data_IF_001346671078
#
_entry.id   IF_001346671078
#
_cell.length_a   1.000
_cell.length_b   1.000
_cell.length_c   1.000
_cell.angle_alpha   90.00
_cell.angle_beta   90.00
_cell.angle_gamma   90.00
#
_symmetry.space_group_name_H-M   'P 1'
#
loop_
_entity.id
_entity.type
_entity.pdbx_description
1 polymer ?
#
# COMPACT_ATOMS: atom_id res chain seq x y z
N UNK A 1 -5.47 -2.63 14.38
CA UNK A 1 -4.71 -1.76 14.43
C UNK A 1 -3.23 -1.84 15.01
N UNK A 2 -3.13 -2.57 16.27
CA UNK A 2 -2.03 -2.60 16.84
C UNK A 2 -0.75 -3.36 16.00
N UNK A 3 -0.84 -4.39 14.91
CA UNK A 3 -0.48 -5.24 14.31
C UNK A 3 0.96 -4.59 13.60
N UNK A 4 0.51 -3.64 12.98
CA UNK A 4 1.05 -2.39 11.97
C UNK A 4 2.50 -1.69 12.82
N UNK A 5 2.41 -1.67 13.92
CA UNK A 5 2.98 -0.42 14.54
C UNK A 5 4.27 -0.98 15.19
N UNK A 6 4.73 -2.44 15.25
CA UNK A 6 6.23 -2.94 15.60
C UNK A 6 7.16 -3.15 14.19
N UNK A 7 6.17 -3.40 12.69
CA UNK A 7 6.59 -3.40 11.53
C UNK A 7 6.77 -2.31 11.25
N UNK A 8 6.84 -1.19 11.30
CA UNK A 8 7.00 0.17 10.50
C UNK A 8 8.60 0.66 11.03
N UNK A 9 8.93 0.12 12.13
CA UNK A 9 10.55 0.38 11.93
C UNK A 9 11.51 -0.27 11.78
N UNK A 10 11.15 -2.07 11.43
CA UNK A 10 11.69 -2.43 10.23
C UNK A 10 11.42 -2.05 8.68
N UNK A 11 10.19 -1.76 8.80
CA UNK A 11 9.66 -1.01 7.47
C UNK A 11 10.47 0.37 6.35
N UNK A 12 11.38 1.11 7.10
CA UNK A 12 11.65 2.24 7.17
C UNK A 12 13.16 1.81 5.77
N UNK A 13 13.46 0.76 6.02
CA UNK A 13 14.39 0.29 4.68
C UNK A 13 13.48 -0.48 3.50
N UNK A 14 12.78 -1.02 3.44
CA UNK A 14 11.49 -0.93 2.47
C UNK A 14 10.94 0.14 2.05
N UNK A 15 11.52 1.26 2.28
CA UNK A 15 10.60 2.32 1.94
C UNK A 15 11.23 3.29 1.03
N UNK A 16 12.52 2.72 1.43
CA UNK A 16 13.71 3.56 0.15
C UNK A 16 14.06 2.70 -0.48
N UNK A 17 13.63 1.44 -1.16
CA UNK A 17 13.99 0.67 -2.29
C UNK A 17 12.42 0.97 -2.81
N UNK A 18 12.72 0.87 -4.43
CA UNK A 18 11.81 1.29 -4.99
C UNK A 18 10.47 0.16 -4.67
N UNK A 19 9.23 0.41 -4.76
CA UNK A 19 8.31 -0.43 -4.48
C UNK A 19 7.99 -0.98 -5.87
N UNK A 20 8.58 -2.44 -6.27
CA UNK A 20 8.36 -3.33 -6.55
C UNK A 20 7.01 -3.73 -6.35
N UNK A 21 6.24 -2.93 -7.01
CA UNK A 21 4.94 -3.70 -6.62
C UNK A 21 4.71 -4.34 -7.78
N UNK A 22 4.82 -6.39 -7.56
CA UNK A 22 4.21 -7.43 -8.67
C UNK A 22 3.16 -7.00 -9.62
N UNK A 23 3.35 -5.88 -10.15
CA UNK A 23 2.05 -5.50 -11.53
C UNK A 23 1.06 -7.16 -11.73
N UNK A 24 0.13 -7.08 -11.36
CA UNK A 24 -0.68 -8.25 -11.98
C UNK A 24 -1.54 -7.28 -13.16
N UNK A 25 -0.88 -7.58 -14.45
CA UNK A 25 -1.43 -7.31 -15.14
C UNK A 25 -2.57 -8.32 -15.45
N UNK A 26 -4.15 -8.17 -14.85
CA UNK A 26 -5.24 -8.52 -15.52
C UNK A 26 -5.68 -8.07 -16.91
N UNK A 27 -4.88 -8.47 -17.76
CA UNK A 27 -5.96 -8.56 -19.09
C UNK A 27 -5.63 -9.98 -19.62
N UNK A 28 -6.90 -10.64 -19.61
CA UNK A 28 -7.65 -11.91 -20.23
C UNK A 28 -7.40 -11.73 -21.62
N UNK A 29 -6.55 -11.87 -22.59
CA UNK A 29 -6.36 -12.57 -23.68
C UNK A 29 -6.45 -13.91 -23.91
N UNK A 30 -7.70 -14.18 -24.25
CA UNK A 30 -7.94 -15.81 -24.60
C UNK A 30 -7.21 -16.08 -25.98
N UNK A 31 -6.22 -16.59 -25.88
CA UNK A 31 -5.61 -16.93 -27.02
C UNK A 31 -5.43 -18.83 -26.19
N UNK A 32 -5.97 -19.77 -26.78
CA UNK A 32 -5.58 -21.68 -27.03
C UNK A 32 -4.36 -21.62 -27.57
N UNK A 33 -3.45 -21.58 -27.15
CA UNK A 33 -2.33 -22.83 -27.41
C UNK A 33 -2.24 -24.18 -26.75
N UNK A 34 -2.27 -24.82 -27.82
CA UNK A 34 -2.22 -26.09 -27.80
C UNK A 34 -0.48 -26.32 -26.94
N UNK A 35 -1.17 -26.90 -25.48
CA UNK A 35 0.62 -27.84 -24.86
C UNK A 35 0.51 -29.03 -25.26
N UNK A 36 1.57 -29.26 -25.97
CA UNK A 36 2.89 -30.23 -25.75
C UNK A 36 3.09 -30.41 -24.53
N UNK A 37 3.01 -31.17 -23.45
CA UNK A 37 3.13 -31.77 -22.19
C UNK A 37 4.47 -32.33 -22.35
N UNK A 38 5.64 -31.67 -22.40
CA UNK A 38 6.90 -32.30 -21.91
C UNK A 38 6.69 -32.68 -20.39
N UNK A 39 6.85 -34.08 -19.89
CA UNK A 39 7.02 -33.99 -18.66
C UNK A 39 8.46 -34.11 -18.01
N UNK A 40 8.94 -33.21 -17.70
CA UNK A 40 10.20 -33.54 -16.86
C UNK A 40 10.09 -33.36 -15.58
N UNK A 41 9.79 -33.82 -14.61
CA UNK A 41 9.84 -33.51 -12.87
C UNK A 41 11.10 -34.23 -12.92
N UNK A 42 11.81 -32.96 -12.87
CA UNK A 42 13.11 -32.97 -12.10
C UNK A 42 13.09 -32.92 -10.74
N UNK A 43 13.19 -34.38 -9.90
CA UNK A 43 13.30 -34.51 -8.31
C UNK A 43 14.07 -33.49 -7.63
N UNK A 44 14.38 -32.14 -8.08
CA UNK A 44 15.33 -31.06 -7.30
C UNK A 44 15.30 -31.88 -5.59
N UNK A 45 16.76 -31.94 -5.43
CA UNK A 45 17.03 -32.95 -3.90
C UNK A 45 16.90 -31.83 -2.86
N UNK A 46 17.33 -32.16 -2.05
CA UNK A 46 17.13 -31.40 -0.89
C UNK A 46 17.96 -30.23 -0.58
N UNK A 47 17.57 -28.69 -0.36
CA UNK A 47 18.05 -27.47 -0.38
C UNK A 47 19.27 -27.80 0.35
N UNK A 48 20.90 -27.63 -0.06
CA UNK A 48 21.95 -27.46 0.71
C UNK A 48 21.46 -25.75 1.23
N UNK A 49 21.53 -25.89 2.51
CA UNK A 49 21.40 -24.38 3.36
C UNK A 49 22.63 -23.72 3.66
N UNK A 50 23.56 -24.70 3.37
CA UNK A 50 25.44 -24.48 3.46
C UNK A 50 25.83 -23.85 2.28
N UNK A 51 25.37 -24.00 1.28
CA UNK A 51 25.51 -23.59 0.16
C UNK A 51 26.12 -22.05 0.25
N UNK A 52 26.86 -21.68 -0.20
CA UNK A 52 27.83 -20.25 -0.70
C UNK A 52 26.85 -19.97 -1.89
N UNK A 53 25.90 -18.69 -1.92
CA UNK A 53 25.63 -18.39 -2.59
C UNK A 53 26.27 -17.20 -3.27
N UNK A 54 26.44 -16.16 -2.30
CA UNK A 54 27.67 -15.08 -3.24
C UNK A 54 28.72 -14.67 -1.97
N UNK A 55 29.89 -14.05 -2.18
CA UNK A 55 31.02 -13.90 -1.74
C UNK A 55 31.40 -12.50 -2.17
N UNK A 56 32.20 -11.52 -1.04
CA UNK A 56 33.34 -10.86 -1.23
C UNK A 56 34.25 -10.58 -0.23
N UNK A 57 35.28 -10.20 0.16
CA UNK A 57 36.32 -9.61 0.75
C UNK A 57 36.36 -11.76 1.41
N UNK A 58 35.66 -11.06 3.27
CA UNK A 58 35.71 -12.11 3.74
C UNK A 58 34.12 -12.71 4.12
N UNK A 59 33.55 -12.07 3.77
CA UNK A 59 31.82 -12.33 3.87
C UNK A 59 31.61 -13.61 3.01
N UNK A 60 30.72 -14.24 3.38
CA UNK A 60 30.27 -15.24 2.58
C UNK A 60 28.18 -15.09 2.81
N UNK A 61 27.79 -15.37 2.02
CA UNK A 61 25.99 -15.35 1.87
C UNK A 61 26.02 -16.62 1.74
N UNK A 62 25.48 -17.66 2.54
CA UNK A 62 24.73 -19.38 2.75
C UNK A 62 23.22 -19.02 1.68
N UNK A 63 22.27 -19.65 1.60
CA UNK A 63 21.28 -20.44 1.25
C UNK A 63 20.69 -20.05 2.22
N UNK A 64 20.49 -21.10 3.66
CA UNK A 64 20.28 -20.81 4.77
C UNK A 64 19.94 -19.58 5.06
N UNK A 65 20.65 -18.23 5.07
CA UNK A 65 20.66 -17.01 5.36
C UNK A 65 19.29 -16.44 4.79
N UNK A 66 19.47 -16.84 3.07
CA UNK A 66 18.61 -16.17 2.55
C UNK A 66 17.02 -16.74 2.53
N UNK A 67 16.90 -17.93 2.66
CA UNK A 67 15.41 -18.97 3.38
C UNK A 67 15.02 -18.64 4.10
N UNK A 68 15.87 -17.77 5.46
CA UNK A 68 15.35 -17.38 6.07
C UNK A 68 15.19 -16.59 6.61
N UNK A 69 15.54 -15.63 5.26
CA UNK A 69 14.53 -13.98 5.17
C UNK A 69 13.67 -14.04 4.32
N UNK A 70 13.39 -15.20 3.35
CA UNK A 70 12.37 -15.33 2.63
C UNK A 70 11.34 -15.52 3.70
N UNK A 71 11.23 -17.03 4.27
CA UNK A 71 10.19 -17.14 5.58
C UNK A 71 9.78 -16.09 6.65
N UNK A 72 10.85 -14.95 6.99
CA UNK A 72 10.81 -14.29 7.70
C UNK A 72 9.86 -12.93 6.87
N UNK A 73 9.93 -12.82 5.59
CA UNK A 73 9.01 -11.79 5.13
C UNK A 73 8.14 -12.08 4.26
N UNK A 74 7.78 -13.55 4.18
CA UNK A 74 7.14 -13.68 3.35
C UNK A 74 5.26 -13.43 3.84
N UNK A 75 4.78 -13.46 4.44
CA UNK A 75 3.57 -12.86 5.12
C UNK A 75 2.83 -11.49 5.09
N UNK A 76 4.58 -10.77 4.85
CA UNK A 76 4.00 -9.16 4.81
C UNK A 76 3.86 -8.77 3.47
N UNK A 77 4.98 -9.40 2.87
CA UNK A 77 5.64 -9.31 1.16
C UNK A 77 4.66 -10.27 -0.03
N UNK A 78 4.30 -11.13 0.48
CA UNK A 78 3.56 -11.89 -0.32
C UNK A 78 1.82 -11.98 -0.47
N UNK A 79 1.01 -11.06 0.28
CA UNK A 79 -0.50 -11.22 0.45
C UNK A 79 -0.68 -11.27 -0.93
N UNK A 80 -1.92 -11.87 -1.06
CA UNK A 80 -2.71 -12.79 -0.12
C UNK A 80 -1.99 -14.12 0.16
N UNK A 81 -0.68 -14.63 -0.12
CA UNK A 81 -0.39 -15.64 0.02
C UNK A 81 0.40 -15.61 1.07
N UNK A 82 0.32 -16.50 1.86
CA UNK A 82 1.02 -16.11 3.58
C UNK A 82 2.66 -17.28 3.08
N UNK A 83 2.83 -18.11 2.47
CA UNK A 83 4.32 -18.67 2.34
C UNK A 83 4.77 -18.66 0.85
N UNK A 84 5.75 -19.11 0.94
CA UNK A 84 6.31 -19.16 -0.25
C UNK A 84 6.56 -20.49 -1.18
N UNK A 85 5.88 -21.32 -0.80
CA UNK A 85 5.31 -22.77 -1.52
C UNK A 85 4.25 -22.31 -1.73
N UNK A 86 3.34 -21.41 -1.69
CA UNK A 86 1.92 -21.24 -2.22
C UNK A 86 2.30 -20.82 -4.15
N UNK A 87 3.53 -19.74 -4.30
CA UNK A 87 4.03 -19.09 -5.07
C UNK A 87 4.44 -20.53 -6.13
N UNK A 88 3.62 -20.16 -7.59
CA UNK A 88 4.31 -20.12 -8.61
C UNK A 88 6.01 -20.68 -8.54
N UNK A 89 6.35 -21.46 -9.38
CA UNK A 89 7.81 -21.52 -9.21
C UNK A 89 8.54 -20.65 -9.89
N UNK A 90 8.53 -20.02 -10.66
CA UNK A 90 9.24 -19.07 -11.37
C UNK A 90 8.49 -17.42 -10.62
N UNK A 91 7.72 -17.52 -9.63
CA UNK A 91 7.65 -16.47 -8.47
C UNK A 91 8.45 -16.70 -7.78
N UNK A 92 8.48 -18.21 -6.98
CA UNK A 92 9.63 -18.50 -5.95
C UNK A 92 10.98 -17.82 -6.46
N UNK A 93 11.26 -18.38 -7.09
CA UNK A 93 12.70 -17.68 -8.23
C UNK A 93 12.99 -16.53 -7.84
N UNK A 94 12.10 -15.37 -8.41
CA UNK A 94 11.87 -14.18 -8.49
C UNK A 94 11.92 -13.71 -7.10
N UNK A 95 11.55 -14.14 -5.92
CA UNK A 95 11.25 -13.45 -4.74
C UNK A 95 13.21 -14.27 -3.96
N UNK A 96 13.54 -15.46 -3.97
CA UNK A 96 14.53 -15.76 -3.87
C UNK A 96 15.86 -14.86 -3.70
N UNK A 97 15.51 -14.61 -5.44
CA UNK A 97 16.88 -13.59 -6.17
C UNK A 97 16.71 -12.13 -5.14
N UNK A 98 15.54 -11.70 -4.76
CA UNK A 98 15.29 -10.74 -4.46
C UNK A 98 15.20 -10.46 -3.12
N UNK A 99 15.03 -11.88 -2.39
CA UNK A 99 15.61 -11.78 -0.89
C UNK A 99 17.14 -12.25 -0.93
N UNK A 100 17.89 -12.59 -1.69
CA UNK A 100 19.28 -12.36 -1.98
C UNK A 100 19.83 -11.20 -2.22
N UNK A 101 19.68 -10.60 -2.64
CA UNK A 101 19.90 -8.63 -3.25
C UNK A 101 19.60 -8.10 -1.55
N UNK A 102 18.75 -8.21 -0.87
CA UNK A 102 18.05 -8.12 0.40
C UNK A 102 19.24 -8.07 1.40
N UNK A 103 19.87 -9.45 1.34
CA UNK A 103 20.81 -9.80 2.25
C UNK A 103 22.14 -9.36 1.79
N UNK A 104 22.33 -8.91 0.77
CA UNK A 104 23.95 -8.53 0.22
C UNK A 104 23.31 -6.82 0.48
N UNK A 105 22.44 -6.48 0.41
CA UNK A 105 23.00 -4.71 0.64
C UNK A 105 22.72 -4.53 1.62
N UNK A 106 21.88 -5.43 2.68
CA UNK A 106 22.04 -5.22 4.19
C UNK A 106 23.44 -5.00 4.82
N UNK A 107 24.14 -6.31 4.53
CA UNK A 107 25.48 -6.86 4.73
C UNK A 107 26.58 -6.03 4.47
N UNK A 108 26.95 -4.95 2.91
CA UNK A 108 27.34 -4.30 2.48
C UNK A 108 26.92 -2.89 3.39
N UNK A 109 26.13 -2.91 3.45
CA UNK A 109 26.02 -1.40 4.77
C UNK A 109 26.47 -1.61 6.02
N UNK A 110 26.01 -2.94 6.22
CA UNK A 110 26.98 -3.22 7.71
C UNK A 110 27.80 -3.31 7.71
N UNK A 111 29.15 -3.69 6.80
CA UNK A 111 30.33 -3.67 6.59
C UNK A 111 30.99 -2.29 6.43
N UNK A 112 29.92 -1.11 5.79
CA UNK A 112 30.11 0.36 5.62
C UNK A 112 30.24 0.93 7.04
N UNK A 113 29.91 0.54 7.42
CA UNK A 113 28.78 1.17 9.28
C UNK A 113 30.56 1.53 9.84
N UNK A 114 31.25 0.06 9.47
CA UNK A 114 32.68 0.10 10.30
C UNK A 114 33.92 1.46 9.29
N UNK A 115 33.60 1.40 8.33
CA UNK A 115 34.40 2.11 7.38
C UNK A 115 34.10 3.46 7.68
N UNK A 116 32.66 4.06 7.62
CA UNK A 116 32.50 5.32 7.88
C UNK A 116 32.07 5.80 9.14
N UNK A 117 32.68 5.00 10.17
CA UNK A 117 32.80 5.14 11.88
C UNK A 117 31.66 5.31 12.50
N UNK A 118 30.34 4.84 12.09
CA UNK A 118 29.02 5.07 12.02
C UNK A 118 28.60 4.25 13.75
N UNK A 119 28.47 5.13 14.64
CA UNK A 119 28.29 4.48 16.06
C UNK A 119 27.07 4.70 16.37
N UNK A 120 26.21 3.68 16.61
CA UNK A 120 24.88 3.16 17.30
C UNK A 120 25.28 3.44 18.51
N UNK A 121 24.49 4.72 19.72
CA UNK A 121 24.61 4.37 21.44
C UNK A 121 23.73 3.68 22.03
N UNK A 122 23.94 3.06 23.11
CA UNK A 122 22.99 3.18 23.89
C UNK A 122 21.82 4.10 24.38
N UNK A 123 22.30 5.16 24.34
CA UNK A 123 20.91 6.41 23.98
C UNK A 123 19.84 6.03 23.23
N UNK A 124 20.74 5.76 21.56
CA UNK A 124 19.77 6.11 20.59
C UNK A 124 19.03 4.63 20.47
N UNK A 125 19.94 3.60 21.49
CA UNK A 125 18.40 2.33 21.36
C UNK A 125 17.66 2.83 22.41
N UNK A 126 17.70 3.14 23.29
CA UNK A 126 16.67 3.90 24.57
C UNK A 126 15.61 4.82 24.24
N UNK A 127 16.23 5.45 23.25
CA UNK A 127 14.75 6.72 22.61
C UNK A 127 14.29 5.58 21.59
N UNK A 128 14.80 4.78 21.21
CA UNK A 128 13.98 4.15 19.89
C UNK A 128 13.53 3.28 20.43
N UNK A 129 13.67 2.27 21.63
CA UNK A 129 12.19 1.77 22.19
C UNK A 129 11.44 2.40 22.87
N UNK A 130 11.81 3.12 23.73
CA UNK A 130 11.05 4.78 24.64
C UNK A 130 9.50 5.66 23.31
N UNK A 131 10.35 5.80 21.91
CA UNK A 131 9.47 6.06 20.38
C UNK A 131 8.71 4.87 20.11
N UNK A 132 8.97 3.17 20.16
CA UNK A 132 8.25 2.22 20.11
C UNK A 132 7.29 2.12 21.25
N UNK A 133 7.40 1.99 22.39
CA UNK A 133 6.62 1.74 23.15
C UNK A 133 5.41 3.21 23.38
N UNK A 134 5.67 4.47 23.19
CA UNK A 134 4.64 5.67 22.87
C UNK A 134 3.47 5.03 22.20
N UNK A 135 3.64 4.27 21.22
CA UNK A 135 2.59 3.73 20.24
C UNK A 135 1.56 2.56 20.64
N UNK A 136 2.23 2.37 21.87
CA UNK A 136 1.23 1.17 22.71
C UNK A 136 0.09 2.19 22.97
N UNK A 137 -0.98 1.58 24.34
CA UNK A 137 -1.83 2.29 24.87
C UNK A 137 -0.67 2.27 26.28
N UNK A 138 -0.37 0.76 26.85
CA UNK A 138 0.32 0.76 27.87
C UNK A 138 1.68 -0.42 27.76
N UNK A 139 2.17 -0.65 28.95
CA UNK A 139 3.36 -1.94 28.64
C UNK A 139 3.01 -3.04 28.13
N UNK A 140 1.94 -3.26 28.96
CA UNK A 140 0.83 -4.80 28.88
C UNK A 140 0.71 -4.55 27.46
N UNK A 141 0.47 -4.03 27.19
CA UNK A 141 -0.15 -3.95 24.90
C UNK A 141 1.24 -4.07 24.41
N UNK A 142 2.31 -3.60 24.49
CA UNK A 142 3.53 -3.78 23.88
C UNK A 142 4.13 -5.33 24.49
N UNK A 143 4.27 -5.63 25.44
CA UNK A 143 4.54 -7.31 26.01
C UNK A 143 3.59 -7.81 25.35
N UNK A 144 2.56 -7.88 24.92
CA UNK A 144 1.44 -8.93 24.19
C UNK A 144 2.16 -8.97 23.16
N UNK A 145 2.10 -7.54 22.48
CA UNK A 145 2.71 -7.77 20.82
C UNK A 145 3.99 -8.01 20.79
N UNK A 146 5.01 -7.74 21.60
CA UNK A 146 6.05 -9.02 21.62
C UNK A 146 5.83 -9.89 21.82
N UNK A 147 5.43 -10.82 22.67
CA UNK A 147 5.00 -11.92 22.79
C UNK A 147 4.03 -12.66 21.32
N UNK A 148 2.88 -11.82 20.81
CA UNK A 148 2.59 -12.21 19.74
C UNK A 148 3.31 -12.60 18.41
N UNK A 149 4.29 -11.68 18.51
CA UNK A 149 5.78 -11.68 17.49
C UNK A 149 6.45 -12.88 17.75
N UNK A 150 6.81 -13.31 18.81
CA UNK A 150 7.30 -14.91 19.04
C UNK A 150 8.82 -13.98 19.88
N UNK A 151 8.93 -12.63 20.09
CA UNK A 151 10.38 -11.74 20.09
C UNK A 151 10.22 -11.41 21.89
N UNK A 152 11.27 -11.20 22.12
CA UNK A 152 12.25 -11.02 23.23
C UNK A 152 12.62 -9.40 23.20
N UNK A 153 12.51 -8.69 24.07
CA UNK A 153 12.93 -7.00 24.19
C UNK A 153 14.64 -7.40 23.57
N UNK A 154 15.46 -7.55 24.07
CA UNK A 154 16.84 -8.37 23.28
C UNK A 154 16.67 -8.33 22.17
N UNK A 155 16.39 -8.95 21.51
CA UNK A 155 16.03 -9.36 19.97
C UNK A 155 15.77 -7.92 19.27
N UNK A 156 14.50 -7.20 19.85
CA UNK A 156 13.69 -5.77 19.37
C UNK A 156 14.85 -5.07 19.60
N UNK A 157 15.78 -4.77 20.68
CA UNK A 157 17.28 -3.96 20.84
C UNK A 157 18.52 -4.30 19.87
N UNK A 158 18.46 -5.67 19.64
CA UNK A 158 18.92 -6.15 18.25
C UNK A 158 18.75 -5.71 17.15
N UNK A 159 17.37 -5.74 16.59
CA UNK A 159 17.27 -5.73 15.08
C UNK A 159 17.12 -3.90 15.26
N UNK A 160 16.48 -2.99 16.44
CA UNK A 160 16.63 -1.92 16.54
C UNK A 160 18.22 -1.00 16.39
N UNK A 161 19.26 -1.68 17.15
CA UNK A 161 20.78 -1.30 16.51
C UNK A 161 21.33 -1.64 15.18
N UNK A 162 20.72 -2.75 14.54
CA UNK A 162 20.81 -2.57 12.97
C UNK A 162 20.41 -1.78 12.47
N UNK A 163 18.99 -1.70 12.39
CA UNK A 163 18.09 -0.54 11.70
C UNK A 163 18.77 0.96 11.80
N UNK A 164 18.96 1.00 13.17
CA UNK A 164 19.77 2.77 13.00
C UNK A 164 21.07 2.70 12.76
N UNK A 165 21.80 1.27 12.51
CA UNK A 165 23.15 1.52 11.80
C UNK A 165 22.85 2.04 10.64
N UNK A 166 22.03 1.09 9.94
CA UNK A 166 21.66 1.37 8.32
C UNK A 166 21.05 2.53 7.80
N UNK A 167 19.94 3.06 9.04
CA UNK A 167 20.09 4.65 8.73
C UNK A 167 20.87 5.56 8.93
N UNK A 168 21.75 5.57 10.11
CA UNK A 168 23.14 6.55 10.03
C UNK A 168 23.79 5.96 8.92
N UNK A 169 23.87 4.99 8.09
CA UNK A 169 25.05 5.33 6.93
C UNK A 169 24.52 5.42 6.18
N UNK A 170 23.39 5.58 5.65
CA UNK A 170 22.63 6.03 4.81
C UNK A 170 22.53 7.58 4.84
N UNK A 171 22.44 8.43 5.91
CA UNK A 171 22.39 9.40 6.16
C UNK A 171 23.64 10.44 6.01
N UNK A 172 24.62 9.16 6.61
CA UNK A 172 26.30 10.30 6.25
C UNK A 172 26.14 9.74 4.66
N UNK A 173 26.07 8.59 3.89
CA UNK A 173 26.53 8.90 2.51
C UNK A 173 25.90 9.72 1.25
N UNK A 174 24.64 10.35 1.96
CA UNK A 174 23.90 11.06 1.59
C UNK A 174 23.76 12.48 1.86
N UNK A 175 25.32 12.88 2.90
CA UNK A 175 25.35 13.99 3.16
C UNK A 175 25.27 15.12 2.66
N UNK A 176 25.91 14.92 1.22
CA UNK A 176 26.18 15.51 0.18
C UNK A 176 24.70 16.19 -0.97
N UNK A 177 23.95 15.19 -0.87
CA UNK A 177 23.10 15.80 -1.85
C UNK A 177 22.89 16.52 -2.18
N UNK A 178 22.40 17.26 -2.90
CA UNK A 178 22.23 18.62 -3.59
C UNK A 178 21.06 19.00 -3.10
N UNK A 179 20.79 20.14 -2.57
CA UNK A 179 19.52 21.11 -2.10
C UNK A 179 18.53 20.64 -3.30
N UNK A 180 17.25 20.98 -3.09
CA UNK A 180 16.06 20.64 -3.73
C UNK A 180 16.00 22.40 -4.13
N UNK A 181 15.82 22.59 -5.41
CA UNK A 181 15.77 23.98 -5.85
C UNK A 181 13.91 24.35 -5.78
N UNK A 182 14.09 25.53 -5.94
CA UNK A 182 12.16 26.11 -6.36
C UNK A 182 11.83 25.72 -7.45
N UNK A 183 13.21 26.02 -8.71
CA UNK A 183 12.64 25.46 -9.80
C UNK A 183 12.54 23.97 -10.11
N UNK A 184 12.96 23.22 -9.41
CA UNK A 184 12.66 21.95 -9.24
C UNK A 184 11.60 22.10 -9.11
N UNK A 185 11.05 22.36 -7.43
CA UNK A 185 9.46 21.69 -7.39
C UNK A 185 8.45 21.82 -8.53
N UNK A 186 8.83 23.48 -9.19
CA UNK A 186 7.78 24.01 -10.25
C UNK A 186 7.50 23.35 -10.84
N UNK A 187 9.11 22.79 -11.94
CA UNK A 187 9.08 21.94 -13.05
C UNK A 187 8.01 20.38 -12.42
N UNK A 188 8.17 20.00 -11.64
CA UNK A 188 7.81 18.75 -10.70
C UNK A 188 6.51 18.90 -10.95
N UNK A 189 5.77 19.95 -9.82
CA UNK A 189 4.25 20.15 -10.15
C UNK A 189 3.70 20.35 -11.46
N UNK A 190 4.36 20.75 -12.50
CA UNK A 190 3.92 21.32 -13.87
C UNK A 190 3.95 19.87 -14.67
N UNK A 191 4.55 18.59 -14.58
CA UNK A 191 5.14 18.02 -15.38
C UNK A 191 4.10 16.75 -14.87
N UNK A 192 3.36 16.99 -13.61
CA UNK A 192 2.61 16.06 -13.15
C UNK A 192 1.22 16.78 -12.39
N UNK A 193 0.52 17.30 -13.71
CA UNK A 193 -0.94 17.81 -13.42
C UNK A 193 -1.79 17.20 -12.93
N UNK A 194 -2.18 15.61 -13.41
CA UNK A 194 -2.98 15.16 -12.46
C UNK A 194 -2.94 14.39 -11.32
N UNK A 195 -1.67 14.30 -10.45
CA UNK A 195 -1.60 14.26 -9.26
C UNK A 195 -2.27 15.67 -8.16
N UNK A 196 -2.25 16.76 -9.10
CA UNK A 196 -2.84 17.76 -8.19
C UNK A 196 -4.24 18.05 -8.27
N UNK A 197 -4.70 17.12 -9.18
CA UNK A 197 -6.14 17.11 -9.06
C UNK A 197 -6.58 16.59 -7.99
N UNK A 198 -7.58 17.47 -7.31
CA UNK A 198 -8.52 16.87 -6.76
C UNK A 198 -10.41 16.94 -7.25
N UNK A 199 -10.64 15.37 -7.37
CA UNK A 199 -11.85 15.81 -7.82
C UNK A 199 -12.91 15.93 -7.08
N UNK A 200 -14.22 16.75 -8.31
CA UNK A 200 -15.69 16.61 -7.28
C UNK A 200 -15.98 15.11 -6.09
N UNK A 201 -16.53 15.80 -5.29
CA UNK A 201 -16.70 15.11 -3.95
C UNK A 201 -18.44 15.19 -3.71
N UNK A 202 -19.33 14.96 -3.50
CA UNK A 202 -20.23 14.54 -2.82
C UNK A 202 -20.44 14.14 -1.42
N UNK A 203 -21.04 14.38 -0.29
CA UNK A 203 -21.19 13.56 0.50
C UNK A 203 -23.03 13.51 0.32
N UNK A 204 -23.55 12.30 0.43
CA UNK A 204 -24.87 11.64 0.21
C UNK A 204 -25.35 10.95 1.30
N UNK A 205 -27.14 10.82 1.32
CA UNK A 205 -27.70 10.17 2.16
C UNK A 205 -28.83 9.05 0.98
N UNK A 206 -29.03 7.88 0.65
CA UNK A 206 -29.62 7.54 0.09
C UNK A 206 -31.29 6.68 0.92
N UNK A 207 -32.34 6.50 0.59
CA UNK A 207 -33.43 5.56 0.65
C UNK A 207 -33.54 4.97 -0.68
N UNK A 208 -33.21 3.43 -0.52
CA UNK A 208 -33.45 2.68 -1.75
C UNK A 208 -34.94 1.48 -1.48
N UNK A 209 -35.59 1.42 -2.81
CA UNK A 209 -36.62 0.70 -2.48
C UNK A 209 -35.91 -0.66 -3.63
N UNK A 210 -35.55 -1.47 -2.94
CA UNK A 210 -35.19 -2.59 -4.44
C UNK A 210 -36.32 -3.28 -5.36
N UNK A 211 -35.73 -3.47 -6.76
CA UNK A 211 -36.61 -4.03 -7.29
C UNK A 211 -35.91 -4.97 -8.19
N UNK A 212 -36.31 -6.21 -8.37
CA UNK A 212 -35.07 -7.47 -8.75
C UNK A 212 -35.34 -7.01 -10.06
N UNK A 213 -34.00 -7.62 -10.86
CA UNK A 213 -34.27 -7.40 -12.39
C UNK A 213 -35.16 -8.07 -13.02
N UNK A 214 -36.22 -9.24 -12.47
CA UNK A 214 -37.26 -10.06 -13.16
C UNK A 214 -38.36 -9.89 -12.57
N UNK A 215 -38.51 -8.56 -11.59
CA UNK A 215 -39.43 -8.05 -11.26
C UNK A 215 -40.78 -8.28 -12.04
N UNK A 216 -42.31 -8.30 -11.51
CA UNK A 216 -43.04 -8.27 -12.85
C UNK A 216 -43.88 -6.88 -12.63
N UNK A 217 -44.05 -6.30 -13.71
CA UNK A 217 -44.94 -4.92 -13.86
C UNK A 217 -45.40 -4.47 -12.76
N UNK A 218 -46.51 -5.09 -11.82
CA UNK A 218 -47.26 -5.02 -10.60
C UNK A 218 -46.10 -4.96 -9.31
N UNK A 219 -45.08 -5.38 -9.14
CA UNK A 219 -44.03 -4.98 -8.28
C UNK A 219 -43.44 -4.03 -8.21
N UNK A 220 -42.85 -3.73 -9.48
CA UNK A 220 -42.42 -2.39 -10.02
C UNK A 220 -43.27 -1.03 -9.59
N UNK A 221 -44.44 -1.65 -10.51
CA UNK A 221 -44.97 -0.41 -9.84
C UNK A 221 -45.55 0.08 -8.41
N UNK A 222 -45.37 -0.96 -7.54
CA UNK A 222 -45.73 -1.47 -6.31
C UNK A 222 -44.40 -0.40 -5.56
N UNK A 223 -43.69 -1.11 -6.03
CA UNK A 223 -42.24 -0.40 -5.58
C UNK A 223 -42.24 1.18 -5.51
N UNK A 224 -42.41 1.44 -6.98
CA UNK A 224 -42.37 2.76 -7.50
C UNK A 224 -43.52 3.77 -6.41
N UNK A 225 -44.40 3.57 -6.58
CA UNK A 225 -45.61 3.70 -4.88
C UNK A 225 -44.80 3.87 -3.98
N UNK A 226 -44.55 3.18 -3.72
CA UNK A 226 -43.72 3.35 -1.98
C UNK A 226 -42.60 4.03 -2.22
N UNK A 227 -41.95 4.45 -3.36
CA UNK A 227 -40.70 5.44 -3.16
C UNK A 227 -41.20 6.62 -3.30
N UNK A 228 -42.37 6.89 -3.95
CA UNK A 228 -43.14 8.15 -3.91
C UNK A 228 -43.90 8.88 -2.68
N UNK A 229 -44.35 7.73 -2.07
CA UNK A 229 -44.55 8.36 -0.94
C UNK A 229 -43.76 8.66 0.22
N UNK A 230 -42.90 7.79 -0.08
CA UNK A 230 -41.47 8.43 0.88
C UNK A 230 -40.92 9.32 0.54
N UNK A 231 -40.55 9.77 -0.76
CA UNK A 231 -40.54 11.44 -1.19
C UNK A 231 -41.09 12.18 -1.02
N UNK A 232 -42.65 12.00 -0.63
CA UNK A 232 -43.44 13.23 -0.66
C UNK A 232 -43.23 13.12 0.85
N UNK A 233 -43.50 12.22 1.84
CA UNK A 233 -42.89 12.73 3.30
C UNK A 233 -41.45 13.30 3.35
N UNK A 234 -40.42 12.94 2.94
CA UNK A 234 -39.41 13.93 2.60
C UNK A 234 -39.60 15.66 2.40
N UNK A 235 -40.81 16.06 1.56
CA UNK A 235 -40.80 17.04 1.14
C UNK A 235 -41.85 18.00 2.19
N UNK A 236 -42.34 17.15 2.81
CA UNK A 236 -43.23 17.27 3.80
C UNK A 236 -42.46 17.80 4.96
N UNK A 237 -40.82 17.63 5.50
CA UNK A 237 -40.07 18.17 6.77
C UNK A 237 -40.01 16.93 7.41
N UNK A 238 -39.93 15.35 7.15
CA UNK A 238 -39.97 14.29 7.70
C UNK A 238 -38.64 13.88 7.97
N UNK A 239 -37.83 13.55 9.00
CA UNK A 239 -36.70 13.02 8.71
C UNK A 239 -36.37 12.08 8.18
N UNK A 240 -35.01 12.34 7.18
CA UNK A 240 -34.54 11.51 6.26
C UNK A 240 -34.25 10.61 7.02
N UNK A 241 -32.93 10.40 8.20
CA UNK A 241 -32.31 9.53 8.87
C UNK A 241 -33.26 8.62 9.40
N UNK A 242 -34.54 8.69 9.87
CA UNK A 242 -35.56 7.78 10.20
C UNK A 242 -36.18 7.67 9.17
N UNK A 243 -36.31 8.02 8.45
CA UNK A 243 -37.15 7.45 7.15
C UNK A 243 -36.22 6.54 6.30
N UNK A 244 -35.00 6.32 6.11
CA UNK A 244 -34.00 5.66 5.51
C UNK A 244 -33.85 4.54 6.81
N UNK A 245 -34.05 4.86 8.00
CA UNK A 245 -33.88 3.31 9.18
C UNK A 245 -35.59 2.34 8.79
N UNK A 246 -36.28 3.12 8.82
CA UNK A 246 -37.48 2.55 8.55
C UNK A 246 -38.10 1.62 7.45
N UNK A 247 -37.43 2.32 6.26
CA UNK A 247 -38.39 1.82 5.08
C UNK A 247 -37.29 1.30 3.64
N UNK A 248 -35.79 2.04 4.10
CA UNK A 248 -35.18 1.30 3.03
C UNK A 248 -34.69 -0.16 3.10
N UNK A 249 -34.39 -0.76 1.93
CA UNK A 249 -34.10 -1.47 1.54
C UNK A 249 -32.02 -1.98 1.70
N UNK A 250 -31.59 -1.04 1.36
CA UNK A 250 -29.92 -1.02 1.72
C UNK A 250 -29.86 -0.98 2.97
N UNK A 251 -28.89 -2.18 3.19
CA UNK A 251 -28.31 -2.29 4.87
C UNK A 251 -27.63 -0.90 5.31
N UNK A 252 -26.87 -0.09 4.10
CA UNK A 252 -26.47 1.05 4.66
C UNK A 252 -27.81 2.32 5.07
N UNK A 253 -29.07 2.41 4.92
CA UNK A 253 -30.31 2.67 5.17
C UNK A 253 -30.60 1.97 6.78
N UNK A 254 -30.62 0.77 6.58
CA UNK A 254 -30.77 0.49 8.25
C UNK A 254 -29.89 1.09 9.29
N UNK A 255 -28.95 0.78 8.77
CA UNK A 255 -27.54 0.86 10.06
C UNK A 255 -27.23 2.43 10.06
N UNK A 256 -27.21 3.42 8.96
CA UNK A 256 -26.56 4.85 9.21
C UNK A 256 -27.59 5.64 9.07
N UNK A 257 -29.06 5.52 8.91
CA UNK A 257 -30.10 6.56 8.24
C UNK A 257 -29.80 6.52 6.51
N UNK A 258 -28.87 6.01 5.91
CA UNK A 258 -28.51 6.05 4.33
C UNK A 258 -27.27 6.66 4.28
N UNK A 259 -26.74 7.13 4.91
CA UNK A 259 -25.89 8.04 5.21
C UNK A 259 -24.13 6.99 4.14
N UNK A 260 -24.02 7.63 2.97
CA UNK A 260 -23.33 7.08 2.16
C UNK A 260 -21.64 7.86 2.32
N UNK A 261 -21.39 8.30 3.11
CA UNK A 261 -20.16 9.61 3.38
C UNK A 261 -19.50 10.38 2.24
N UNK A 262 -19.07 10.67 1.88
CA UNK A 262 -18.23 11.19 0.65
C UNK A 262 -17.43 10.55 -0.19
N UNK A 263 -18.06 10.50 -1.91
CA UNK A 263 -17.76 9.91 -2.73
C UNK A 263 -17.75 10.73 -3.66
N UNK A 264 -16.70 10.02 -4.47
CA UNK A 264 -15.81 10.95 -5.99
C UNK A 264 -16.90 9.51 -7.26
N UNK A 265 -16.27 10.39 -8.25
CA UNK A 265 -17.22 9.71 -9.37
C UNK A 265 -16.80 8.43 -9.79
N UNK A 266 -17.54 7.67 -9.97
CA UNK A 266 -16.93 6.10 -10.84
C UNK A 266 -16.77 5.17 -9.60
N UNK A 267 -17.63 5.67 -8.19
CA UNK A 267 -17.68 4.93 -7.38
C UNK A 267 -19.30 4.29 -7.52
N UNK A 268 -19.98 4.78 -8.03
CA UNK A 268 -21.59 4.55 -7.89
C UNK A 268 -21.93 4.19 -9.21
N UNK A 269 -23.50 3.34 -9.44
CA UNK A 269 -23.86 3.21 -10.99
C UNK A 269 -24.49 4.56 -11.36
N UNK A 270 -24.09 4.59 -12.75
CA UNK A 270 -23.74 6.10 -13.18
C UNK A 270 -25.70 6.56 -13.03
N UNK A 271 -26.26 6.05 -12.96
CA UNK A 271 -27.53 6.63 -12.69
C UNK A 271 -27.88 7.44 -11.74
N UNK A 272 -27.60 6.85 -10.51
CA UNK A 272 -27.12 7.42 -9.49
C UNK A 272 -26.32 8.79 -9.06
N UNK A 273 -25.24 8.14 -9.48
CA UNK A 273 -24.16 9.05 -9.51
C UNK A 273 -24.44 10.84 -10.70
N UNK A 274 -24.68 10.58 -11.64
CA UNK A 274 -25.52 11.83 -12.31
C UNK A 274 -26.42 11.97 -11.71
N UNK A 275 -27.35 11.95 -11.09
CA UNK A 275 -28.53 12.38 -9.88
C UNK A 275 -27.83 13.31 -8.88
N UNK A 276 -27.04 12.62 -8.12
CA UNK A 276 -26.08 13.16 -6.86
C UNK A 276 -25.05 14.16 -7.42
N UNK A 277 -24.53 14.13 -8.52
CA UNK A 277 -23.54 15.28 -8.90
C UNK A 277 -24.31 16.39 -9.45
N UNK A 278 -25.34 16.18 -10.08
CA UNK A 278 -26.13 17.04 -10.17
C UNK A 278 -26.95 18.40 -9.28
N UNK A 279 -27.15 17.65 -7.80
CA UNK A 279 -27.73 18.59 -6.94
C UNK A 279 -26.74 19.13 -5.92
N UNK A 280 -27.24 20.51 -5.37
CA UNK A 280 -26.82 20.89 -4.63
C UNK A 280 -26.87 20.11 -3.34
N UNK A 281 -25.82 20.99 -2.08
CA UNK A 281 -25.84 21.08 -0.94
C UNK A 281 -27.45 21.04 -0.15
N UNK A 282 -28.20 20.25 0.48
CA UNK A 282 -29.50 20.30 0.84
C UNK A 282 -30.59 19.74 0.35
N UNK A 283 -30.73 19.52 -1.20
CA UNK A 283 -31.73 19.68 -2.23
C UNK A 283 -31.57 17.70 -2.14
N UNK A 284 -32.59 17.26 -2.66
CA UNK A 284 -33.64 16.33 -2.48
C UNK A 284 -33.82 15.78 -4.23
N UNK A 285 -32.99 14.90 -4.62
CA UNK A 285 -33.11 14.54 -6.02
C UNK A 285 -34.90 13.89 -6.32
N UNK A 286 -34.83 14.09 -7.62
CA UNK A 286 -36.43 13.27 -8.07
C UNK A 286 -35.97 11.32 -8.01
N UNK A 287 -36.76 11.04 -8.13
CA UNK A 287 -36.67 9.24 -7.88
C UNK A 287 -36.21 9.12 -8.77
N UNK A 288 -34.63 8.19 -8.94
CA UNK A 288 -33.32 7.80 -9.34
C UNK A 288 -34.06 6.32 -9.65
N UNK A 289 -34.24 5.59 -11.10
CA UNK A 289 -34.16 4.25 -11.51
C UNK A 289 -32.83 3.86 -11.36
N UNK A 290 -31.69 2.83 -11.33
CA UNK A 290 -31.14 2.05 -11.23
C UNK A 290 -31.51 0.24 -11.48
N UNK A 291 -30.60 -0.36 -11.71
CA UNK A 291 -30.29 -1.80 -11.53
C UNK A 291 -30.84 -2.42 -10.37
N UNK A 292 -30.95 -1.54 -9.44
CA UNK A 292 -30.70 -1.86 -8.13
C UNK A 292 -32.36 -1.66 -7.58
N UNK A 293 -33.08 -0.87 -8.39
CA UNK A 293 -34.58 -0.20 -7.65
C UNK A 293 -34.92 1.30 -7.54
N UNK A 294 -35.47 1.46 -7.14
CA UNK A 294 -35.87 2.85 -7.26
C UNK A 294 -34.95 3.77 -5.90
N UNK A 295 -34.49 4.68 -5.82
CA UNK A 295 -33.73 5.82 -5.41
C UNK A 295 -34.28 6.98 -5.09
N UNK A 296 -34.25 7.09 -3.55
CA UNK A 296 -34.07 8.64 -3.23
C UNK A 296 -32.43 9.53 -3.12
N UNK A 297 -32.28 10.48 -3.12
CA UNK A 297 -30.98 10.88 -2.68
C UNK A 297 -30.88 12.41 -2.07
N UNK A 298 -30.40 12.19 -0.83
CA UNK A 298 -30.45 14.08 -0.58
C UNK A 298 -28.74 14.48 -0.64
N UNK A 299 -28.31 15.52 -0.70
CA UNK A 299 -27.04 15.93 -0.65
C UNK A 299 -26.73 16.71 0.45
N UNK A 300 -25.90 16.30 1.20
CA UNK A 300 -25.24 17.13 2.46
C UNK A 300 -23.92 18.47 2.28
N UNK A 301 -23.14 18.18 1.21
CA UNK A 301 -22.49 18.49 1.17
C UNK A 301 -21.50 18.34 -0.19
N UNK A 302 -20.88 19.44 -1.06
CA UNK A 302 -20.15 19.44 -1.96
C UNK A 302 -18.57 19.76 -2.12
N UNK A 303 -17.75 19.09 -2.07
CA UNK A 303 -16.79 19.44 -3.03
C UNK A 303 -16.51 19.56 -4.36
N UNK A 304 -16.12 20.80 -4.86
CA UNK A 304 -16.03 21.31 -6.56
C UNK A 304 -14.92 20.39 -6.99
N UNK A 305 -14.27 20.04 -7.91
CA UNK A 305 -13.47 20.04 -8.86
C UNK A 305 -12.04 21.02 -8.28
N UNK A 306 -10.73 20.67 -8.07
CA UNK A 306 -9.61 22.02 -8.00
C UNK A 306 -8.48 21.35 -8.18
N UNK A 307 -8.01 22.02 -8.46
CA UNK A 307 -6.22 21.63 -8.62
C UNK A 307 -5.60 22.16 -7.45
N UNK A 308 -4.99 21.33 -6.75
CA UNK A 308 -4.34 22.27 -5.66
C UNK A 308 -3.10 23.01 -6.03
N UNK A 309 -3.45 24.40 -5.90
CA UNK A 309 -2.22 25.18 -5.95
C UNK A 309 -0.92 24.64 -5.65
N UNK A 310 0.51 25.30 -5.63
CA UNK A 310 1.93 24.73 -5.84
C UNK A 310 2.21 25.60 -4.56
N UNK A 311 1.24 26.48 -3.78
CA UNK A 311 1.69 27.26 -2.60
C UNK A 311 1.57 26.16 -1.53
N UNK A 312 0.33 25.03 -2.05
CA UNK A 312 -0.32 24.55 -1.00
C UNK A 312 0.51 22.77 -0.73
N UNK A 313 1.45 22.66 -2.06
CA UNK A 313 2.04 21.26 -1.64
C UNK A 313 3.57 21.61 -1.76
N UNK A 314 4.07 23.01 -1.74
CA UNK A 314 5.70 23.17 -2.17
C UNK A 314 6.24 22.36 -0.92
N UNK A 315 5.83 22.70 0.87
CA UNK A 315 6.46 21.67 1.28
C UNK A 315 6.84 20.61 1.38
N UNK A 316 5.50 19.94 1.29
CA UNK A 316 5.31 18.33 0.99
C UNK A 316 6.36 17.74 -0.50
N UNK A 317 6.45 18.48 -1.74
CA UNK A 317 6.90 18.20 -2.66
C UNK A 317 8.65 18.67 -2.33
N UNK A 318 9.23 19.71 -1.99
CA UNK A 318 9.85 19.70 -1.49
C UNK A 318 11.36 18.00 -0.43
N UNK A 319 10.39 17.99 0.43
CA UNK A 319 10.12 16.77 1.36
C UNK A 319 10.37 15.35 0.02
N UNK A 320 9.68 15.32 -0.40
CA UNK A 320 9.61 14.01 -1.30
C UNK A 320 11.06 14.16 -2.20
N UNK A 321 10.91 15.37 -3.09
CA UNK A 321 12.28 15.50 -3.60
C UNK A 321 13.30 15.42 -3.37
N UNK A 322 13.86 15.65 -1.97
CA UNK A 322 14.69 15.36 -1.22
C UNK A 322 14.97 14.06 -0.98
N UNK A 323 13.81 13.56 -0.36
CA UNK A 323 13.93 12.10 -0.01
C UNK A 323 14.71 10.87 -1.46
N UNK A 324 14.06 11.61 -2.54
CA UNK A 324 14.10 10.78 -4.15
C UNK A 324 15.67 11.40 -4.28
N UNK A 325 16.14 12.48 -4.16
CA UNK A 325 17.77 12.38 -4.70
C UNK A 325 18.40 12.09 -3.49
N UNK A 326 18.24 11.81 -2.06
CA UNK A 326 19.05 11.06 -1.87
C UNK A 326 19.04 9.23 -1.52
N UNK A 327 18.00 9.07 -1.86
CA UNK A 327 17.42 7.67 -2.79
C UNK A 327 18.62 7.63 -3.78
N UNK A 328 18.82 8.26 -4.70
CA UNK A 328 19.82 8.09 -5.94
C UNK A 328 21.17 8.15 -5.71
N UNK A 329 21.65 9.15 -4.85
CA UNK A 329 22.41 8.92 -4.32
C UNK A 329 23.39 8.43 -3.57
N UNK A 330 22.22 7.38 -2.62
CA UNK A 330 22.43 6.13 -1.91
C UNK A 330 22.51 4.83 -2.63
N UNK A 331 21.59 4.41 -4.04
CA UNK A 331 21.41 3.67 -4.42
C UNK A 331 22.75 3.08 -5.42
N UNK A 332 23.10 4.49 -6.20
CA UNK A 332 24.60 4.90 -6.75
C UNK A 332 25.33 4.16 -5.86
N UNK A 333 25.41 4.78 -4.99
CA UNK A 333 26.66 4.64 -3.43
C UNK A 333 26.46 2.42 -3.40
N UNK A 334 25.66 2.42 -3.63
CA UNK A 334 25.52 0.65 -3.45
C UNK A 334 25.44 -0.11 -4.10
N UNK A 335 25.23 0.52 -5.55
CA UNK A 335 25.52 -0.01 -6.85
C UNK A 335 26.69 -0.07 -6.94
N UNK A 336 27.91 0.85 -6.60
CA UNK A 336 29.33 0.91 -6.75
C UNK A 336 29.94 -0.44 -5.93
N UNK A 337 29.18 -0.51 -4.56
CA UNK A 337 29.47 -1.52 -3.21
C UNK A 337 29.29 -2.89 -3.83
N UNK A 338 28.18 -2.96 -4.58
CA UNK A 338 28.26 -4.43 -4.86
C UNK A 338 29.21 -4.87 -6.55
N UNK A 339 29.30 -3.98 -6.91
CA UNK A 339 30.25 -4.42 -7.83
C UNK A 339 31.78 -5.76 -7.15
N UNK A 340 31.94 -5.18 -6.22
CA UNK A 340 33.16 -6.62 -5.77
C UNK A 340 32.27 -7.61 -5.17
N UNK A 341 30.91 -7.93 -5.08
CA UNK A 341 30.01 -8.89 -4.61
C UNK A 341 30.35 -10.20 -5.65
N UNK A 342 30.65 -11.41 -5.89
CA UNK A 342 30.56 -12.40 -6.61
C UNK A 342 29.81 -13.14 -6.57
N UNK A 343 29.30 -13.47 -7.34
CA UNK A 343 27.78 -14.41 -7.24
C UNK A 343 28.11 -15.94 -7.69
N UNK A 344 27.82 -17.50 -6.63
CA UNK A 344 28.22 -18.57 -7.09
C UNK A 344 27.41 -18.85 -8.42
N UNK A 345 25.98 -18.82 -8.79
CA UNK A 345 25.60 -18.50 -9.74
C UNK A 345 24.96 -17.61 -10.50
N UNK A 346 25.29 -17.15 -11.84
CA UNK A 346 25.39 -15.91 -12.80
C UNK A 346 23.93 -15.18 -13.13
N UNK A 347 23.05 -16.61 -12.73
CA UNK A 347 21.68 -16.40 -12.62
C UNK A 347 21.30 -15.54 -11.74
N UNK A 348 21.77 -15.35 -10.58
CA UNK A 348 21.16 -14.62 -9.22
C UNK A 348 21.79 -13.31 -9.48
N UNK A 349 22.52 -13.10 -10.19
CA UNK A 349 23.16 -11.73 -10.37
C UNK A 349 22.05 -10.91 -10.81
N UNK A 350 21.57 -9.71 -10.50
CA UNK A 350 20.41 -8.60 -11.12
C UNK A 350 20.55 -8.31 -12.32
N UNK A 351 19.83 -8.23 -13.24
CA UNK A 351 19.92 -7.31 -14.35
C UNK A 351 19.56 -6.15 -14.40
N UNK A 352 20.40 -5.14 -14.56
CA UNK A 352 19.85 -3.75 -14.03
C UNK A 352 18.56 -3.83 -14.94
N UNK A 353 17.27 -3.41 -13.91
CA UNK A 353 16.23 -3.21 -14.40
C UNK A 353 16.38 -1.79 -15.43
N UNK A 354 15.51 -2.57 -16.94
CA UNK A 354 15.28 -1.25 -17.82
C UNK A 354 14.74 -0.87 -17.35
N UNK A 355 15.20 0.59 -16.48
CA UNK A 355 14.03 2.06 -16.42
C UNK A 355 13.81 2.27 -18.01
N UNK A 356 12.71 1.51 -17.93
CA UNK A 356 10.80 1.96 -19.15
C UNK A 356 11.14 3.65 -18.70
N UNK A 357 11.56 4.15 -19.80
CA UNK A 357 11.62 5.98 -19.48
C UNK A 357 10.15 6.23 -20.14
#
# INVERSE_FOLDING_TARGET
MAFMVILTVVSWVTFCMPSVTLGRNTETKKEEVKKEESKETTKEGPVNMDAVVARWDNRVVKEGDVRKEMDKNAPYILYPAHSVSELPKDEQIQYRKKMLNFVIDRMLIQDAAGELKVVVTDKDIRNGIDSIKKRFPDEQAFASALKQQKMTEKELESDLRRDLTIKKVIDTVTVTTPTVTEQEISNYYKENPERFKQPEEVWASHILVNVDKNASSADREAARKKIEALRKRLIEGEDFAQLAKDNSDCPSGKRSGGDLGWFKRGRMVKEFENAAFALKPGELSDIVETPFGYHIIKIHGKHPERVIGLDEVKGDLHQELIMNKKGEVFDKWLAERKKQVVFTNQDDKETPDKIDN
#
